data_IF_502890782509
#
_entry.id   IF_502890782509
#
_cell.length_a   1.000
_cell.length_b   1.000
_cell.length_c   1.000
_cell.angle_alpha   90.00
_cell.angle_beta   90.00
_cell.angle_gamma   90.00
#
_symmetry.space_group_name_H-M   'P 1'
#
loop_
_entity.id
_entity.type
_entity.pdbx_description
1 polymer ?
#
# COMPACT_ATOMS: atom_id res chain seq x y z
N UNK A 1 0.47 0.61 2.86
CA UNK A 1 1.52 1.89 3.84
C UNK A 1 2.02 1.31 5.04
N UNK A 2 1.63 0.30 6.14
CA UNK A 2 2.49 -0.08 7.11
C UNK A 2 3.66 -0.37 6.99
N UNK A 3 4.00 -1.50 5.71
CA UNK A 3 5.55 -1.58 5.46
C UNK A 3 6.19 -0.27 5.11
N UNK A 4 5.93 0.12 3.78
CA UNK A 4 6.55 1.28 3.88
C UNK A 4 7.04 2.61 4.61
N UNK A 5 5.63 2.55 5.45
CA UNK A 5 6.39 3.70 6.82
C UNK A 5 7.21 2.48 8.14
N UNK A 6 7.25 1.54 7.95
CA UNK A 6 8.49 0.96 8.61
C UNK A 6 9.38 1.05 8.05
N UNK A 7 9.98 1.06 6.59
CA UNK A 7 11.12 0.82 5.83
C UNK A 7 11.23 2.48 6.00
N UNK A 8 10.42 3.60 6.03
CA UNK A 8 11.56 4.93 6.58
C UNK A 8 12.21 5.33 7.54
N UNK A 9 13.13 5.68 7.66
CA UNK A 9 13.89 6.44 8.54
C UNK A 9 13.32 7.17 9.63
N UNK A 10 13.27 7.04 10.82
CA UNK A 10 12.05 7.25 11.90
C UNK A 10 12.62 8.69 12.63
N UNK A 11 13.07 9.30 12.14
CA UNK A 11 14.43 10.48 12.39
C UNK A 11 14.46 11.46 11.14
N UNK A 12 13.84 11.28 10.07
CA UNK A 12 13.90 11.78 8.82
C UNK A 12 12.91 13.01 8.68
N UNK A 13 13.37 14.20 8.46
CA UNK A 13 12.41 15.26 7.78
C UNK A 13 10.85 14.97 7.38
N UNK A 14 10.86 13.87 6.79
CA UNK A 14 9.32 13.70 6.17
C UNK A 14 8.59 13.05 7.64
N UNK A 15 9.02 12.51 8.58
CA UNK A 15 8.39 11.77 9.92
C UNK A 15 7.75 12.85 10.71
N UNK A 16 8.80 14.06 10.84
CA UNK A 16 8.64 15.41 11.29
C UNK A 16 7.51 15.87 10.74
N UNK A 17 7.55 16.07 9.12
CA UNK A 17 6.39 16.50 8.34
C UNK A 17 4.82 16.34 8.84
N UNK A 18 5.41 15.10 8.87
CA UNK A 18 3.94 14.22 9.09
C UNK A 18 3.37 14.22 10.11
N UNK A 19 3.99 14.19 11.50
CA UNK A 19 3.71 14.67 13.10
C UNK A 19 3.02 16.18 13.08
N UNK A 20 3.58 17.17 11.84
CA UNK A 20 2.86 18.07 11.82
C UNK A 20 1.70 18.55 11.46
N UNK A 21 1.66 17.50 10.14
CA UNK A 21 0.12 17.70 9.14
C UNK A 21 -1.13 16.77 9.60
N UNK A 22 -0.69 15.66 11.16
CA UNK A 22 -1.43 15.21 11.46
C UNK A 22 -1.70 15.40 13.20
N UNK A 23 -1.78 16.26 13.28
CA UNK A 23 -1.35 17.07 14.87
C UNK A 23 -2.44 16.25 15.86
N UNK A 24 -3.42 15.46 15.43
CA UNK A 24 -4.03 14.65 16.36
C UNK A 24 -3.90 13.03 16.41
N UNK A 25 -2.73 12.57 15.73
CA UNK A 25 -2.30 11.53 15.36
C UNK A 25 -1.21 10.82 16.32
N UNK A 26 -1.07 10.39 16.98
CA UNK A 26 -0.17 9.67 18.02
C UNK A 26 1.01 9.18 17.38
N UNK A 27 2.26 9.46 17.47
CA UNK A 27 3.17 9.06 16.93
C UNK A 27 3.70 7.21 16.35
N UNK A 28 3.18 6.71 17.46
CA UNK A 28 3.16 5.25 17.14
C UNK A 28 1.82 4.86 16.28
N UNK A 29 0.81 5.77 15.86
CA UNK A 29 -0.20 5.11 14.63
C UNK A 29 0.74 5.85 13.40
N UNK A 30 1.06 6.94 13.35
CA UNK A 30 2.24 7.66 12.40
C UNK A 30 3.14 6.07 12.15
N UNK A 31 3.50 5.95 13.05
CA UNK A 31 5.13 4.92 12.51
C UNK A 31 4.36 3.53 12.39
N UNK A 32 3.21 3.19 12.72
CA UNK A 32 2.32 2.20 11.96
C UNK A 32 1.68 1.71 10.71
N UNK A 33 1.77 3.51 10.36
CA UNK A 33 1.24 3.87 8.92
C UNK A 33 -0.30 3.53 8.96
N UNK A 34 -0.62 4.32 10.51
CA UNK A 34 -2.25 4.25 10.27
C UNK A 34 -2.74 5.83 10.27
N UNK A 35 -2.72 5.93 8.83
CA UNK A 35 -3.46 7.42 8.69
C UNK A 35 -4.54 7.28 7.23
N UNK A 36 -4.91 8.81 6.58
CA UNK A 36 -5.84 8.52 5.37
C UNK A 36 -5.06 9.02 4.53
N UNK A 37 -4.85 7.75 3.54
CA UNK A 37 -3.70 7.86 2.66
C UNK A 37 -4.09 8.50 1.24
N UNK A 38 -5.39 9.11 1.33
CA UNK A 38 -5.97 9.85 0.45
C UNK A 38 -5.44 11.29 0.57
N UNK A 39 -5.28 11.32 1.66
CA UNK A 39 -5.02 13.15 2.47
C UNK A 39 -4.02 12.77 1.95
N UNK A 40 -2.68 11.89 2.30
CA UNK A 40 -1.12 11.88 1.96
C UNK A 40 -1.03 11.72 0.18
N UNK A 41 -2.01 11.39 -0.12
CA UNK A 41 -1.55 11.42 -1.86
C UNK A 41 -1.90 12.54 -2.20
N UNK A 42 -2.56 13.50 -1.79
CA UNK A 42 -2.73 14.55 -2.24
C UNK A 42 -2.19 15.74 -1.67
N UNK A 43 -1.16 15.85 -0.80
CA UNK A 43 0.01 16.47 -0.04
C UNK A 43 1.60 16.39 -0.98
N UNK A 44 1.36 17.49 -2.00
CA UNK A 44 2.56 17.48 -3.06
C UNK A 44 3.94 18.13 -2.03
N UNK A 45 3.76 18.54 -0.62
CA UNK A 45 4.75 18.81 -0.06
C UNK A 45 5.69 17.33 0.53
N UNK A 46 4.62 16.64 0.84
CA UNK A 46 5.30 15.36 1.71
C UNK A 46 6.15 14.71 0.63
N UNK A 47 6.28 14.59 -0.74
CA UNK A 47 7.31 14.78 -1.61
C UNK A 47 8.57 14.83 -1.62
N UNK A 48 8.73 16.57 -1.41
CA UNK A 48 10.00 17.28 -0.93
C UNK A 48 10.32 16.74 0.07
N UNK A 49 10.09 16.31 0.74
CA UNK A 49 10.41 15.89 2.49
C UNK A 49 11.31 14.51 2.31
N UNK A 50 10.90 13.65 1.08
CA UNK A 50 11.34 12.15 1.27
C UNK A 50 13.27 12.48 0.18
N UNK A 51 13.83 11.32 0.95
CA UNK A 51 14.90 11.17 -0.52
C UNK A 51 14.81 10.05 -1.66
N UNK A 52 15.76 10.51 -2.38
CA UNK A 52 15.13 9.94 -3.67
C UNK A 52 14.72 8.12 -3.50
N UNK A 53 15.55 7.51 -3.51
CA UNK A 53 14.82 5.74 -2.84
C UNK A 53 13.07 6.04 -2.25
N UNK A 54 12.74 6.89 -1.16
CA UNK A 54 11.88 6.72 -0.75
C UNK A 54 10.93 7.36 -1.70
N UNK A 55 11.07 8.36 -2.55
CA UNK A 55 10.29 9.37 -3.48
C UNK A 55 10.00 8.09 -4.76
N UNK A 56 10.68 7.92 -5.35
CA UNK A 56 10.66 6.77 -6.07
C UNK A 56 9.44 6.02 -5.49
N UNK A 57 9.80 5.21 -4.63
CA UNK A 57 9.24 4.20 -4.07
C UNK A 57 7.35 4.64 -4.12
N UNK A 58 7.14 6.25 -3.13
CA UNK A 58 6.04 7.08 -3.00
C UNK A 58 5.55 6.90 -4.21
N UNK A 59 6.09 7.28 -5.39
CA UNK A 59 5.27 8.30 -6.52
C UNK A 59 5.10 6.37 -7.51
N UNK A 60 5.94 5.91 -7.52
CA UNK A 60 5.67 4.04 -7.99
C UNK A 60 3.71 3.91 -7.66
N UNK A 61 4.03 3.67 -5.91
CA UNK A 61 2.95 3.45 -5.28
C UNK A 61 1.92 4.11 -5.62
N UNK A 62 1.82 5.78 -5.55
CA UNK A 62 0.52 6.33 -5.97
C UNK A 62 0.17 6.05 -7.06
N UNK A 63 1.20 6.05 -8.20
CA UNK A 63 0.90 5.26 -9.76
C UNK A 63 0.09 4.11 -9.68
N UNK A 64 0.63 2.81 -8.50
CA UNK A 64 -0.40 1.33 -8.89
C UNK A 64 -1.32 2.21 -8.57
N UNK A 65 -1.51 2.76 -6.99
CA UNK A 65 -2.90 3.23 -6.72
C UNK A 65 -4.14 3.60 -7.36
N UNK A 66 -3.35 4.67 -8.27
CA UNK A 66 -4.79 5.21 -9.53
C UNK A 66 -4.85 4.55 -10.78
N UNK A 67 -3.76 3.61 -10.96
CA UNK A 67 -3.67 2.64 -11.88
C UNK A 67 -4.73 1.08 -12.12
N UNK A 68 -4.42 0.61 -10.91
CA UNK A 68 -4.77 -0.44 -10.30
C UNK A 68 -6.69 -0.33 -9.91
N UNK A 69 -6.74 0.89 -8.89
CA UNK A 69 -7.99 1.04 -7.62
C UNK A 69 -8.81 1.77 -8.30
N UNK A 70 -9.14 1.80 -9.85
CA UNK A 70 -9.99 3.12 -10.50
C UNK A 70 -11.10 2.31 -11.78
N UNK A 71 -11.98 3.20 -11.84
CA UNK A 71 -13.47 1.99 -12.72
C UNK A 71 -12.84 1.62 -13.37
N UNK A 72 -11.86 1.85 -13.87
CA UNK A 72 -11.13 0.81 -15.32
C UNK A 72 -9.45 0.78 -15.27
N UNK A 73 -8.98 -0.78 -14.88
CA UNK A 73 -7.53 -0.69 -14.98
C UNK A 73 -7.23 -0.06 -16.28
N UNK A 74 -5.69 0.60 -15.81
CA UNK A 74 -4.60 0.86 -16.67
C UNK A 74 -4.17 -0.73 -17.78
N UNK A 75 -4.08 -0.69 -18.76
CA UNK A 75 -3.71 -1.92 -19.58
C UNK A 75 -2.24 -2.16 -18.95
N UNK A 76 -1.57 -1.38 -18.67
CA UNK A 76 -0.02 -1.67 -17.97
C UNK A 76 -0.27 -2.04 -16.69
N UNK A 77 -0.93 -2.26 -15.86
CA UNK A 77 -1.56 -2.24 -14.18
C UNK A 77 -0.16 -2.98 -13.97
N UNK A 78 0.51 -4.38 -14.54
CA UNK A 78 0.95 -5.47 -14.56
C UNK A 78 2.47 -4.83 -14.19
N UNK A 79 3.00 -3.61 -15.38
CA UNK A 79 3.92 -3.64 -15.03
C UNK A 79 4.38 -2.71 -14.05
N UNK A 80 3.34 -1.79 -13.89
CA UNK A 80 3.25 -0.85 -12.61
C UNK A 80 3.34 -1.62 -11.62
N UNK A 81 2.68 -2.34 -11.62
CA UNK A 81 2.71 -3.18 -10.20
C UNK A 81 4.28 -3.75 -9.74
N UNK A 82 4.44 -4.84 -10.61
CA UNK A 82 5.72 -4.78 -10.53
C UNK A 82 7.24 -3.76 -10.14
N UNK A 83 6.40 -2.56 -10.77
CA UNK A 83 7.87 -1.50 -10.29
C UNK A 83 7.56 -1.10 -8.79
N UNK A 84 6.17 -0.99 -8.64
CA UNK A 84 5.94 -0.73 -6.93
C UNK A 84 6.10 -1.79 -6.17
N UNK A 85 6.33 -2.98 -6.17
CA UNK A 85 6.95 -4.21 -5.60
C UNK A 85 8.49 -3.95 -5.93
N UNK A 86 9.09 -3.95 -6.95
CA UNK A 86 10.46 -3.32 -7.04
C UNK A 86 10.95 -2.35 -6.62
N UNK A 87 10.55 -1.15 -6.28
CA UNK A 87 10.87 0.03 -5.84
C UNK A 87 10.33 -0.68 -4.45
N UNK A 88 9.94 -1.07 -3.54
CA UNK A 88 9.50 -1.73 -2.44
C UNK A 88 10.59 -2.40 -1.55
N UNK A 89 11.12 -3.31 -2.24
CA UNK A 89 12.19 -4.24 -2.20
C UNK A 89 13.22 -3.61 -2.28
N UNK A 90 14.10 -2.52 -3.32
CA UNK A 90 14.86 -1.62 -2.94
C UNK A 90 14.42 -0.79 -1.41
N UNK A 91 13.61 0.29 -1.44
CA UNK A 91 13.60 0.65 -0.42
C UNK A 91 13.69 -0.50 1.18
N UNK A 92 13.87 -1.75 0.65
CA UNK A 92 14.33 -2.46 2.13
C UNK A 92 12.35 -2.47 2.81
N UNK A 93 11.07 -2.42 1.96
CA UNK A 93 10.01 -2.64 2.75
C UNK A 93 10.03 -4.31 2.99
N UNK A 94 9.44 -4.77 3.76
CA UNK A 94 9.09 -6.52 4.24
C UNK A 94 8.09 -6.96 3.37
N UNK A 95 8.45 -7.76 2.32
CA UNK A 95 6.49 -8.37 1.83
C UNK A 95 5.92 -8.58 2.89
N UNK A 96 4.89 -7.85 3.03
CA UNK A 96 3.61 -8.59 3.75
C UNK A 96 3.10 -9.09 2.87
N UNK A 97 1.83 -10.20 3.65
CA UNK A 97 1.39 -10.82 2.37
C UNK A 97 0.49 -10.75 1.88
N UNK A 98 -0.22 -8.84 1.94
CA UNK A 98 -0.90 -8.03 0.88
C UNK A 98 -0.21 -7.77 -0.42
N UNK A 99 1.48 -7.53 -0.09
CA UNK A 99 2.18 -7.59 -1.07
C UNK A 99 2.54 -9.00 -2.36
N UNK A 100 2.55 -9.84 -1.39
CA UNK A 100 2.89 -10.64 -1.84
C UNK A 100 1.42 -11.49 -2.91
N UNK A 101 0.09 -11.18 -2.04
CA UNK A 101 -1.07 -11.70 -2.92
C UNK A 101 -1.09 -10.70 -3.96
N UNK A 102 -1.14 -9.75 -3.97
CA UNK A 102 -0.72 -8.55 -4.97
C UNK A 102 -0.01 -9.34 -5.76
N UNK A 103 1.84 -9.55 -5.80
CA UNK A 103 2.96 -10.07 -6.56
C UNK A 103 2.01 -11.21 -7.32
N UNK A 104 1.70 -11.95 -6.57
CA UNK A 104 1.36 -13.67 -7.06
C UNK A 104 0.51 -13.94 -7.68
N UNK A 105 -0.92 -12.66 -7.34
CA UNK A 105 -2.52 -12.77 -7.86
C UNK A 105 -3.14 -11.79 -8.56
N UNK A 106 -2.69 -10.87 -9.65
CA UNK A 106 -2.55 -9.71 -9.89
C UNK A 106 -3.46 -9.93 -11.01
N UNK A 107 -4.17 -11.43 -11.51
CA UNK A 107 -4.72 -11.99 -12.49
C UNK A 107 -6.41 -11.72 -11.67
N UNK A 108 -6.47 -12.58 -10.91
CA UNK A 108 -7.26 -12.59 -9.95
C UNK A 108 -8.28 -11.48 -9.36
N UNK A 109 -8.05 -10.48 -9.74
CA UNK A 109 -8.65 -8.95 -9.21
C UNK A 109 -9.72 -8.72 -10.63
N UNK A 110 -11.11 -8.34 -10.70
CA UNK A 110 -11.95 -8.21 -11.68
C UNK A 110 -11.36 -6.50 -12.44
N UNK A 111 -11.97 -6.11 -13.71
CA UNK A 111 -11.21 -5.50 -14.32
C UNK A 111 -11.82 -3.74 -13.90
N UNK A 112 -12.73 -3.81 -12.88
CA UNK A 112 -13.25 -2.49 -12.54
C UNK A 112 -13.35 -3.19 -10.82
N UNK A 113 -12.42 -2.16 -10.33
CA UNK A 113 -12.51 -2.36 -8.51
C UNK A 113 -12.99 -1.11 -8.46
N UNK A 114 -13.86 -0.34 -8.66
CA UNK A 114 -14.26 0.82 -8.78
C UNK A 114 -13.27 2.08 -8.39
N UNK A 115 -13.55 3.18 -8.02
CA UNK A 115 -12.78 4.29 -7.90
C UNK A 115 -12.21 4.05 -6.09
N UNK A 116 -11.30 4.57 -5.91
CA UNK A 116 -10.87 4.13 -4.84
C UNK A 116 -12.05 4.57 -3.53
N UNK A 117 -12.89 3.82 -3.04
CA UNK A 117 -14.00 4.17 -1.91
C UNK A 117 -13.35 3.86 -0.64
N UNK A 118 -13.87 4.14 0.68
CA UNK A 118 -13.24 3.55 1.94
C UNK A 118 -14.51 2.25 1.86
N UNK A 119 -15.15 2.17 1.35
CA UNK A 119 -15.91 0.43 1.21
C UNK A 119 -15.08 -0.42 0.83
N UNK A 120 -14.25 0.08 -0.35
CA UNK A 120 -13.40 -0.63 -1.01
C UNK A 120 -12.49 -1.48 -0.35
N UNK A 121 -11.57 -0.23 -0.18
CA UNK A 121 -9.95 -0.78 0.68
C UNK A 121 -10.63 -1.69 2.21
N UNK A 122 -11.84 -1.02 2.64
CA UNK A 122 -12.74 -1.74 3.99
C UNK A 122 -12.54 -3.39 3.28
N UNK A 123 -13.68 -3.93 2.17
CA UNK A 123 -13.70 -4.76 1.99
C UNK A 123 -12.31 -5.87 1.75
N UNK A 124 -11.43 -4.89 0.94
CA UNK A 124 -10.08 -5.59 0.47
C UNK A 124 -9.10 -5.68 2.17
N UNK A 125 -9.39 -4.74 2.89
CA UNK A 125 -8.93 -5.22 4.44
C UNK A 125 -9.88 -6.38 5.09
N UNK A 126 -10.77 -6.61 5.26
CA UNK A 126 -11.65 -7.54 5.60
C UNK A 126 -11.60 -9.11 4.97
N UNK A 127 -11.27 -8.96 3.71
CA UNK A 127 -11.08 -10.51 2.85
C UNK A 127 -9.76 -10.85 3.77
N UNK A 128 -9.06 -10.23 3.62
CA UNK A 128 -7.44 -9.98 4.11
C UNK A 128 -7.35 -10.71 5.72
N UNK A 129 -8.25 -9.52 6.21
CA UNK A 129 -8.23 -10.00 7.60
C UNK A 129 -8.70 -11.10 7.70
N UNK A 130 -9.63 -11.64 7.60
CA UNK A 130 -10.36 -13.33 7.59
C UNK A 130 -8.93 -14.34 6.74
N UNK A 131 -8.76 -14.16 6.19
CA UNK A 131 -7.91 -14.75 5.36
C UNK A 131 -6.10 -15.02 6.51
N UNK A 132 -6.02 -13.89 7.19
CA UNK A 132 -5.00 -13.83 8.33
C UNK A 132 -5.21 -14.99 9.64
N UNK A 133 -6.97 -14.49 9.75
CA UNK A 133 -7.33 -14.99 11.09
C UNK A 133 -7.37 -16.56 10.65
N UNK A 134 -8.06 -17.24 9.32
CA UNK A 134 -8.22 -18.55 9.31
C UNK A 134 -6.93 -19.49 8.82
N UNK A 135 -5.85 -18.66 7.91
CA UNK A 135 -4.69 -19.07 8.13
C UNK A 135 -3.86 -18.86 8.91
N UNK A 136 -3.58 -18.52 10.43
CA UNK A 136 -2.46 -18.04 10.99
C UNK A 136 -1.71 -16.77 10.21
N UNK A 137 -1.62 -16.23 8.92
CA UNK A 137 -0.16 -16.02 8.64
C UNK A 137 -0.01 -16.88 7.55
N UNK A 138 -0.06 -17.90 7.62
CA UNK A 138 0.65 -19.29 6.61
C UNK A 138 -0.13 -18.97 5.31
N UNK A 139 0.73 -18.45 3.99
CA UNK A 139 0.30 -18.60 2.90
C UNK A 139 0.10 -20.49 2.42
N UNK A 140 -1.17 -21.14 2.20
CA UNK A 140 -1.05 -22.40 0.95
C UNK A 140 -1.91 -22.02 -0.13
N UNK A 141 -1.94 -23.16 -1.02
CA UNK A 141 -2.65 -23.31 -2.52
C UNK A 141 -4.21 -23.29 -1.57
N UNK A 142 -4.82 -23.67 -1.33
CA UNK A 142 -5.96 -23.85 -0.71
C UNK A 142 -6.88 -22.86 -0.42
N UNK A 143 -5.98 -21.34 0.58
CA UNK A 143 -6.31 -20.15 0.58
C UNK A 143 -6.74 -19.59 -0.45
N UNK A 144 -6.75 -20.22 -1.85
CA UNK A 144 -7.49 -19.27 -3.32
C UNK A 144 -8.29 -20.05 -3.46
N UNK A 145 -8.63 -21.18 -3.32
CA UNK A 145 -10.40 -21.80 -2.99
C UNK A 145 -11.42 -20.97 -2.91
N UNK A 146 -11.09 -20.49 -1.42
CA UNK A 146 -12.06 -19.61 -0.26
C UNK A 146 -12.02 -18.29 -1.21
N UNK A 147 -11.43 -17.98 -2.30
CA UNK A 147 -11.91 -16.85 -2.81
C UNK A 147 -12.87 -17.00 -4.17
N UNK A 148 -13.34 -18.10 -4.50
CA UNK A 148 -14.47 -19.06 -5.65
C UNK A 148 -15.44 -19.28 -5.09
#
# INVERSE_FOLDING_TARGET
>A
MKQFMKALPKDGEYFKYLCHQFPGLFEAKLKEGVFDIRKMMKNENFETKMETNERKAWESFKLGITSFFGNKKNPNYKSIVEEVIKNFKILGCSMSLKVHFLDSHLDYFPENLGAVSEDQEERFYEDIKEMERRYQGKWNVGMIADYC
#
